data_IF_217775757801
#
_entry.id   IF_217775757801
#
_cell.length_a   1.000
_cell.length_b   1.000
_cell.length_c   1.000
_cell.angle_alpha   90.00
_cell.angle_beta   90.00
_cell.angle_gamma   90.00
#
_symmetry.space_group_name_H-M   'P 1'
#
loop_
_entity.id
_entity.type
_entity.pdbx_description
1 polymer ?
#
# COMPACT_ATOMS: atom_id res chain seq x y z
N UNK A 1 22.35 -8.24 -13.97
CA UNK A 1 22.84 -6.52 -14.18
C UNK A 1 21.19 -5.79 -14.18
N UNK A 2 20.40 -5.87 -15.66
CA UNK A 2 19.35 -4.95 -15.61
C UNK A 2 17.85 -5.58 -14.12
N UNK A 3 17.87 -6.75 -14.25
CA UNK A 3 16.90 -7.58 -13.74
C UNK A 3 17.30 -7.33 -11.80
N UNK A 4 18.49 -7.41 -11.77
CA UNK A 4 18.71 -7.65 -10.02
C UNK A 4 18.58 -5.68 -9.96
N UNK A 5 19.02 -4.64 -11.02
CA UNK A 5 18.50 -3.43 -10.45
C UNK A 5 17.11 -3.37 -10.41
N UNK A 6 16.29 -3.76 -11.71
CA UNK A 6 14.81 -3.42 -11.51
C UNK A 6 14.31 -4.02 -10.04
N UNK A 7 14.76 -5.45 -9.55
CA UNK A 7 14.66 -6.22 -8.40
C UNK A 7 14.82 -5.13 -6.99
N UNK A 8 15.87 -4.80 -6.98
CA UNK A 8 16.03 -4.30 -5.99
C UNK A 8 15.29 -2.98 -6.06
N UNK A 9 15.13 -2.22 -7.07
CA UNK A 9 14.50 -0.72 -7.00
C UNK A 9 12.79 -1.13 -6.56
N UNK A 10 11.94 -2.10 -7.28
CA UNK A 10 11.05 -2.49 -6.79
C UNK A 10 10.60 -2.93 -6.48
N UNK A 11 11.49 -3.18 -4.99
CA UNK A 11 11.72 -4.06 -3.73
C UNK A 11 11.65 -2.73 -3.01
N UNK A 12 12.56 -1.97 -3.29
CA UNK A 12 12.81 -0.13 -2.07
C UNK A 12 11.68 0.25 -2.14
N UNK A 13 10.95 0.35 -3.85
CA UNK A 13 9.76 1.17 -3.57
C UNK A 13 8.94 0.81 -2.62
N UNK A 14 8.32 -0.41 -3.26
CA UNK A 14 7.15 -0.93 -2.37
C UNK A 14 7.11 -1.43 -1.36
N UNK A 15 8.63 -1.37 -0.18
CA UNK A 15 8.83 -2.08 0.56
C UNK A 15 8.83 -0.57 1.17
N UNK A 16 8.51 0.55 1.01
CA UNK A 16 8.66 2.10 1.44
C UNK A 16 10.00 2.43 2.35
N UNK A 17 11.07 1.35 1.75
CA UNK A 17 12.44 1.52 2.51
C UNK A 17 13.60 3.32 2.19
N UNK A 18 13.86 4.07 2.50
CA UNK A 18 14.80 5.20 2.04
C UNK A 18 15.95 4.90 1.61
N UNK A 19 16.63 3.18 1.86
CA UNK A 19 17.68 2.75 1.23
C UNK A 19 17.26 1.48 0.63
N UNK A 20 18.11 1.23 -0.21
CA UNK A 20 18.30 -0.03 -1.29
C UNK A 20 18.55 -1.36 -0.91
N UNK A 21 17.86 -2.43 -1.07
CA UNK A 21 18.62 -3.54 -0.35
C UNK A 21 19.70 -4.10 -0.55
N UNK A 22 20.40 -4.98 -0.05
CA UNK A 22 22.09 -5.11 -0.59
C UNK A 22 21.98 -6.39 -1.05
N UNK A 23 22.69 -5.94 -2.18
CA UNK A 23 22.86 -6.65 -3.59
C UNK A 23 23.21 -8.02 -3.42
N UNK A 24 23.78 -8.68 -2.34
CA UNK A 24 23.59 -10.41 -2.16
C UNK A 24 22.06 -10.95 -2.13
N UNK A 25 21.70 -9.98 -1.22
CA UNK A 25 20.23 -10.04 -0.89
C UNK A 25 19.26 -10.57 -1.86
N UNK A 26 19.18 -9.26 -2.84
CA UNK A 26 18.57 -9.25 -3.83
C UNK A 26 18.87 -9.76 -5.32
N UNK A 27 20.44 -10.62 -5.21
CA UNK A 27 20.58 -11.59 -5.83
C UNK A 27 19.84 -12.77 -5.13
N UNK A 28 20.18 -13.20 -3.90
CA UNK A 28 19.33 -14.41 -3.35
C UNK A 28 17.62 -14.69 -3.24
N UNK A 29 17.37 -13.50 -3.85
CA UNK A 29 15.95 -13.24 -4.03
C UNK A 29 15.67 -13.31 -5.19
N UNK A 30 15.86 -13.19 -6.54
CA UNK A 30 16.03 -12.78 -7.65
C UNK A 30 16.12 -14.78 -8.24
N UNK A 31 17.36 -15.33 -7.74
CA UNK A 31 17.88 -16.57 -7.94
C UNK A 31 15.75 -17.80 -7.85
N UNK A 32 15.53 -17.23 -6.07
CA UNK A 32 14.27 -18.11 -5.64
C UNK A 32 13.24 -17.48 -6.44
N UNK A 33 13.28 -16.40 -7.32
CA UNK A 33 12.18 -15.89 -8.18
C UNK A 33 11.93 -16.77 -9.67
N UNK A 34 13.19 -16.96 -10.11
CA UNK A 34 13.46 -17.92 -10.90
C UNK A 34 13.20 -19.39 -11.13
N UNK A 35 13.65 -19.87 -9.60
CA UNK A 35 12.75 -21.35 -9.07
C UNK A 35 11.34 -20.90 -8.91
N UNK A 36 10.62 -20.00 -9.23
CA UNK A 36 9.41 -20.34 -9.07
C UNK A 36 8.96 -19.79 -7.41
N UNK A 37 9.84 -19.44 -6.45
CA UNK A 37 10.06 -19.29 -5.08
C UNK A 37 9.90 -17.73 -4.71
N UNK A 38 8.52 -17.60 -3.93
CA UNK A 38 8.72 -16.17 -3.43
C UNK A 38 9.59 -15.75 -2.65
N UNK A 39 8.83 -14.44 -1.73
CA UNK A 39 10.14 -14.45 -0.12
C UNK A 39 9.70 -13.00 0.03
N UNK A 40 10.94 -12.66 0.76
CA UNK A 40 10.39 -11.13 1.35
C UNK A 40 11.89 -10.15 1.29
N UNK A 41 12.09 -9.65 1.28
CA UNK A 41 13.15 -8.33 1.21
C UNK A 41 12.70 -6.82 1.48
N UNK A 42 13.38 -6.33 2.44
CA UNK A 42 13.45 -4.70 2.82
C UNK A 42 11.57 -4.60 2.62
N UNK A 43 11.11 -4.93 3.73
CA UNK A 43 9.61 -4.54 4.11
C UNK A 43 8.54 -5.36 2.69
N UNK A 44 8.93 -5.61 1.64
CA UNK A 44 8.42 -6.20 0.43
C UNK A 44 8.16 -7.49 0.66
N UNK A 45 6.95 -7.66 0.13
CA UNK A 45 6.72 -9.40 -0.07
C UNK A 45 6.38 -9.73 -1.26
N UNK A 46 7.04 -10.73 -2.24
CA UNK A 46 7.07 -10.99 -3.41
C UNK A 46 6.23 -12.21 -3.30
N UNK A 47 5.23 -12.68 -4.05
CA UNK A 47 4.88 -14.60 -4.67
C UNK A 47 4.96 -14.79 -5.88
N UNK A 48 5.16 -15.61 -6.28
CA UNK A 48 5.35 -16.24 -7.81
C UNK A 48 3.69 -16.67 -7.77
N UNK A 49 3.26 -16.76 -8.74
CA UNK A 49 1.66 -16.84 -9.28
C UNK A 49 1.58 -17.24 -10.53
N UNK A 50 2.15 -18.23 -10.93
CA UNK A 50 2.29 -18.53 -12.29
C UNK A 50 3.28 -18.44 -12.89
N UNK A 51 3.16 -17.74 -13.78
CA UNK A 51 4.80 -16.99 -14.38
C UNK A 51 4.47 -15.26 -14.05
N UNK A 52 3.73 -15.10 -13.03
CA UNK A 52 3.84 -13.87 -12.55
C UNK A 52 4.25 -13.92 -11.43
N UNK A 53 4.88 -12.16 -11.08
CA UNK A 53 5.39 -12.23 -9.92
C UNK A 53 4.56 -10.84 -9.08
N UNK A 54 3.81 -11.35 -8.35
CA UNK A 54 3.64 -10.27 -7.38
C UNK A 54 3.95 -9.36 -6.37
N UNK A 55 4.32 -8.28 -6.03
CA UNK A 55 5.32 -7.46 -5.32
C UNK A 55 4.43 -6.64 -4.59
N UNK A 56 4.51 -6.98 -2.92
CA UNK A 56 3.18 -5.64 -2.52
C UNK A 56 4.01 -5.45 -1.09
N UNK A 57 3.69 -4.83 -0.28
CA UNK A 57 3.95 -4.27 1.21
C UNK A 57 4.27 -5.84 2.26
N UNK A 58 5.11 -6.02 2.73
CA UNK A 58 5.44 -6.95 3.99
C UNK A 58 4.24 -6.71 5.08
N UNK A 59 3.07 -7.17 5.20
CA UNK A 59 1.82 -6.59 6.40
C UNK A 59 2.34 -6.18 7.66
N UNK A 60 3.48 -7.50 8.09
CA UNK A 60 4.23 -6.99 9.61
C UNK A 60 5.17 -5.76 9.59
N UNK A 61 5.82 -5.20 8.13
CA UNK A 61 6.36 -3.77 8.70
C UNK A 61 6.11 -2.85 8.02
N UNK A 62 4.55 -2.62 8.51
CA UNK A 62 3.77 -1.14 8.23
C UNK A 62 3.96 -0.26 8.94
N UNK A 63 4.08 0.77 8.91
CA UNK A 63 3.97 1.81 9.56
C UNK A 63 2.82 1.54 11.06
N UNK A 64 2.74 2.03 12.09
CA UNK A 64 1.59 2.03 12.57
C UNK A 64 0.70 3.37 11.99
N UNK A 65 -0.36 2.91 12.53
CA UNK A 65 -1.44 4.05 12.13
C UNK A 65 -1.37 5.72 12.89
N UNK A 66 -1.43 6.62 11.96
CA UNK A 66 -1.38 8.34 11.91
C UNK A 66 -2.73 8.59 12.01
N UNK A 67 -2.67 9.59 13.00
CA UNK A 67 -3.72 10.03 13.30
C UNK A 67 -4.10 11.94 12.05
N UNK A 68 -4.99 11.79 11.58
CA UNK A 68 -4.81 12.82 10.91
C UNK A 68 -5.88 13.59 11.21
N UNK A 69 -5.60 15.30 11.31
CA UNK A 69 -6.78 15.91 11.25
C UNK A 69 -7.54 16.52 10.55
N UNK A 70 -8.85 17.13 10.20
CA UNK A 70 -9.24 17.66 9.60
C UNK A 70 -8.56 19.11 8.95
N UNK A 71 -8.27 18.88 7.80
CA UNK A 71 -7.54 19.85 6.73
C UNK A 71 -6.12 19.86 6.82
N UNK A 72 -5.54 18.90 7.53
CA UNK A 72 -4.20 18.29 7.20
C UNK A 72 -3.85 17.33 5.82
N UNK A 73 -2.33 16.87 5.60
CA UNK A 73 -1.46 16.24 5.25
C UNK A 73 -1.15 15.36 5.64
N UNK A 74 -0.69 14.38 5.48
CA UNK A 74 0.20 13.49 6.37
C UNK A 74 0.59 12.44 5.00
N UNK A 75 2.17 12.30 5.21
CA UNK A 75 2.95 10.98 4.55
C UNK A 75 2.24 9.80 5.58
N UNK A 76 2.36 8.56 5.03
CA UNK A 76 2.54 6.94 5.69
C UNK A 76 2.84 6.39 5.11
N UNK A 77 3.76 5.41 5.48
CA UNK A 77 4.69 4.44 5.84
C UNK A 77 5.62 4.31 4.44
N UNK A 78 5.84 5.44 4.25
CA UNK A 78 6.75 5.83 3.23
C UNK A 78 6.72 5.72 1.38
N UNK A 79 5.08 5.82 1.66
CA UNK A 79 4.48 5.03 0.25
C UNK A 79 3.05 5.54 0.16
N UNK A 80 2.55 6.31 0.93
CA UNK A 80 1.26 7.51 0.46
C UNK A 80 1.17 8.45 1.31
N UNK A 81 0.82 9.43 0.84
CA UNK A 81 0.51 11.14 1.24
C UNK A 81 -1.08 10.86 0.78
N UNK A 82 -1.50 11.34 2.43
CA UNK A 82 -2.94 11.77 2.19
C UNK A 82 -3.47 13.48 2.89
N UNK A 83 -4.30 14.05 1.87
CA UNK A 83 -5.18 15.33 2.46
C UNK A 83 -6.34 15.49 2.61
N UNK A 84 -6.96 15.21 3.79
CA UNK A 84 -8.21 15.56 4.39
C UNK A 84 -8.74 16.65 4.47
N UNK A 85 -10.04 17.10 3.91
CA UNK A 85 -10.61 17.84 3.89
C UNK A 85 -10.86 18.86 4.94
N UNK A 86 -11.09 20.05 5.16
CA UNK A 86 -11.29 20.70 6.41
C UNK A 86 -13.17 20.42 7.00
N UNK A 87 -13.58 20.35 6.01
CA UNK A 87 -15.31 19.73 6.16
C UNK A 87 -14.98 18.09 6.88
N UNK A 88 -14.04 17.36 6.67
CA UNK A 88 -13.90 16.15 7.15
C UNK A 88 -14.08 15.47 8.58
N UNK A 89 -14.43 14.15 8.75
CA UNK A 89 -14.80 14.22 10.28
C UNK A 89 -13.39 14.23 10.87
N UNK A 90 -13.56 14.63 12.34
CA UNK A 90 -12.29 14.41 13.23
C UNK A 90 -12.10 12.99 13.75
N UNK A 91 -10.86 13.13 14.33
CA UNK A 91 -10.46 11.59 14.96
C UNK A 91 -10.24 10.52 14.26
N UNK A 92 -9.92 10.80 12.86
CA UNK A 92 -10.01 9.72 11.70
C UNK A 92 -8.39 9.63 12.34
N UNK A 93 -7.65 8.44 11.35
CA UNK A 93 -6.15 7.87 11.65
C UNK A 93 -6.28 7.20 10.47
N UNK A 94 -4.97 7.22 9.23
CA UNK A 94 -4.86 6.46 8.35
C UNK A 94 -3.79 5.33 9.13
N UNK A 95 -4.11 3.91 8.36
CA UNK A 95 -3.15 3.04 8.85
C UNK A 95 -3.46 1.65 7.99
N UNK A 96 -2.49 0.34 7.72
CA UNK A 96 -3.37 -0.22 6.94
C UNK A 96 -4.42 -1.15 7.15
N UNK A 97 -5.39 -1.71 6.25
CA UNK A 97 -6.81 -2.44 6.33
C UNK A 97 -6.56 -3.28 7.26
N UNK A 98 -5.67 -4.09 7.00
CA UNK A 98 -5.13 -5.55 8.46
C UNK A 98 -6.79 -6.46 8.06
N UNK A 99 -6.62 -7.51 7.88
CA UNK A 99 -7.47 -9.10 7.95
C UNK A 99 -8.87 -8.86 8.34
N UNK A 100 -9.05 -7.85 9.23
CA UNK A 100 -10.10 -7.29 10.43
C UNK A 100 -10.64 -6.82 9.60
N UNK A 101 -10.28 -5.52 9.00
CA UNK A 101 -10.47 -4.27 8.33
C UNK A 101 -10.96 -4.96 7.10
N UNK A 102 -10.16 -6.05 6.26
CA UNK A 102 -10.79 -6.34 5.12
C UNK A 102 -12.56 -7.49 5.22
N UNK A 103 -12.32 -8.03 7.09
CA UNK A 103 -13.29 -8.98 6.75
C UNK A 103 -14.73 -7.88 6.64
N UNK A 104 -14.39 -6.78 6.96
CA UNK A 104 -16.09 -5.87 7.49
C UNK A 104 -16.26 -5.29 5.74
N UNK A 105 -14.93 -5.10 4.90
CA UNK A 105 -15.27 -4.07 3.86
C UNK A 105 -15.80 -5.50 2.49
N UNK A 106 -15.21 -6.53 3.22
CA UNK A 106 -15.35 -7.60 1.82
C UNK A 106 -16.57 -7.86 1.10
N UNK A 107 -17.63 -7.61 1.75
CA UNK A 107 -18.85 -7.40 1.24
C UNK A 107 -19.32 -6.60 0.34
N UNK A 108 -19.18 -5.43 0.81
CA UNK A 108 -18.88 -3.60 -0.08
C UNK A 108 -18.54 -4.24 -1.24
N UNK A 109 -16.96 -4.38 -1.21
CA UNK A 109 -16.33 -4.76 -2.69
C UNK A 109 -17.03 -5.76 -3.46
N UNK A 110 -17.50 -5.26 -5.20
CA UNK A 110 -17.48 -6.68 -5.86
C UNK A 110 -16.73 -7.57 -5.86
N UNK A 111 -16.85 -8.70 -6.35
CA UNK A 111 -16.23 -10.18 -6.59
C UNK A 111 -14.97 -9.74 -7.72
N UNK A 112 -15.56 -9.02 -9.12
CA UNK A 112 -14.24 -8.88 -9.78
C UNK A 112 -13.22 -7.34 -9.67
N UNK A 113 -13.80 -6.39 -8.30
CA UNK A 113 -12.76 -5.35 -7.91
C UNK A 113 -11.90 -5.92 -6.33
N UNK A 114 -11.85 -7.33 -6.53
CA UNK A 114 -11.15 -7.78 -5.20
C UNK A 114 -9.83 -8.09 -5.49
N UNK A 115 -8.80 -7.19 -4.58
CA UNK A 115 -7.45 -7.02 -4.75
C UNK A 115 -7.12 -8.94 -4.67
N UNK A 116 -5.77 -9.35 -5.23
CA UNK A 116 -4.93 -10.65 -4.53
C UNK A 116 -5.22 -10.64 -3.29
N UNK A 117 -5.62 -11.47 -2.19
CA UNK A 117 -5.50 -12.01 -1.01
C UNK A 117 -4.12 -11.46 -0.46
N UNK A 118 -2.84 -11.43 -0.85
CA UNK A 118 -1.79 -10.85 -0.09
C UNK A 118 -1.94 -9.20 -0.23
N UNK A 119 -2.22 -8.75 -1.16
CA UNK A 119 -2.59 -6.98 -1.16
C UNK A 119 -3.06 -6.62 0.12
N UNK A 120 -4.81 -7.20 0.40
CA UNK A 120 -5.94 -7.00 1.10
C UNK A 120 -5.41 -6.34 2.29
N UNK A 121 -4.29 -7.02 3.17
CA UNK A 121 -4.07 -6.56 4.40
C UNK A 121 -3.46 -5.06 4.78
N UNK A 122 -2.83 -4.52 3.42
CA UNK A 122 -1.56 -4.05 2.88
C UNK A 122 -2.01 -2.70 2.63
N UNK A 123 -3.63 -2.53 2.30
CA UNK A 123 -4.26 -1.62 1.41
C UNK A 123 -4.13 -0.24 2.15
N UNK A 124 -3.49 0.90 2.35
CA UNK A 124 -4.40 2.23 3.29
C UNK A 124 -5.82 2.13 3.66
N UNK A 125 -6.17 2.19 4.32
CA UNK A 125 -7.19 2.30 5.21
C UNK A 125 -7.61 3.66 5.65
N UNK A 126 -8.45 4.35 5.97
CA UNK A 126 -9.16 5.14 7.26
C UNK A 126 -10.15 5.07 8.37
N UNK A 127 -9.82 4.86 9.76
CA UNK A 127 -10.46 4.47 10.62
C UNK A 127 -10.74 5.90 11.55
N UNK A 128 -12.02 5.24 11.88
CA UNK A 128 -12.26 6.08 13.62
C UNK A 128 -12.76 5.42 14.39
N UNK A 129 -13.33 5.60 15.58
CA UNK A 129 -13.88 4.88 16.60
C UNK A 129 -14.48 3.80 16.41
N UNK A 130 -15.76 3.52 15.27
CA UNK A 130 -15.72 2.63 14.50
C UNK A 130 -15.57 1.72 13.84
N UNK A 131 -14.48 1.88 13.41
CA UNK A 131 -13.41 0.71 12.66
C UNK A 131 -13.61 1.17 11.50
N UNK A 132 -13.62 0.30 10.41
CA UNK A 132 -13.22 1.36 8.61
C UNK A 132 -14.20 2.27 8.45
N UNK A 133 -13.40 3.70 8.43
CA UNK A 133 -14.42 4.20 7.85
C UNK A 133 -14.40 4.53 6.22
N UNK A 134 -13.19 4.48 5.69
CA UNK A 134 -12.90 4.15 4.20
C UNK A 134 -11.33 3.04 3.83
N UNK A 135 -12.00 2.99 2.54
CA UNK A 135 -10.58 2.45 1.86
C UNK A 135 -10.54 2.84 0.38
N UNK A 136 -9.74 3.49 0.29
CA UNK A 136 -9.70 4.39 -1.13
C UNK A 136 -9.51 3.79 -2.65
N UNK A 137 -8.77 2.62 -2.03
CA UNK A 137 -8.43 2.31 -3.66
C UNK A 137 -9.54 0.85 -4.13
N UNK A 138 -10.53 0.91 -2.98
CA UNK A 138 -11.45 -0.03 -3.60
C UNK A 138 -12.84 0.73 -3.35
N UNK A 139 -12.53 2.35 -3.36
CA UNK A 139 -14.18 2.92 -3.53
C UNK A 139 -14.69 3.01 -2.22
N UNK A 140 -14.64 2.20 -1.11
CA UNK A 140 -15.09 1.94 -0.44
C UNK A 140 -15.27 3.31 1.01
N UNK A 141 -16.11 3.31 1.00
CA UNK A 141 -16.86 4.65 2.20
C UNK A 141 -18.41 4.41 3.33
N UNK A 142 -17.82 4.17 4.40
CA UNK A 142 -19.38 3.40 5.21
C UNK A 142 -19.79 3.97 4.99
N UNK A 143 -20.09 5.36 4.96
CA UNK A 143 -21.45 6.88 5.07
C UNK A 143 -21.85 6.54 3.71
N UNK A 144 -21.32 6.03 2.53
CA UNK A 144 -22.04 6.10 1.12
C UNK A 144 -21.72 7.33 0.61
N UNK A 145 -20.97 8.64 1.35
CA UNK A 145 -20.84 9.73 0.50
C UNK A 145 -19.28 9.69 -0.37
N UNK A 146 -19.63 10.72 -1.18
CA UNK A 146 -18.27 10.95 -2.63
C UNK A 146 -17.10 11.23 -1.26
N UNK A 147 -16.43 10.02 -1.66
CA UNK A 147 -15.39 9.88 -1.51
C UNK A 147 -14.05 10.89 -1.37
N UNK A 148 -13.70 11.38 -2.90
CA UNK A 148 -12.98 12.57 -2.93
C UNK A 148 -13.55 13.81 -2.50
N UNK A 149 -14.76 13.75 -1.99
CA UNK A 149 -14.57 15.07 -1.37
C UNK A 149 -13.69 15.48 -0.11
N UNK A 150 -13.73 14.14 0.77
CA UNK A 150 -13.54 14.35 1.96
C UNK A 150 -11.91 14.30 2.30
N UNK A 151 -11.06 13.53 1.03
CA UNK A 151 -10.10 13.26 1.15
C UNK A 151 -9.34 12.73 0.06
N UNK A 152 -8.15 12.48 0.08
CA UNK A 152 -7.62 12.64 -1.59
C UNK A 152 -6.26 11.50 -1.02
N UNK A 153 -5.82 10.65 -1.28
CA UNK A 153 -4.80 9.65 -1.35
C UNK A 153 -3.84 9.36 -2.71
N UNK A 154 -3.03 9.97 -2.59
CA UNK A 154 -1.90 9.32 -3.77
C UNK A 154 -0.48 8.23 -3.31
N UNK A 155 0.05 7.86 -4.38
CA UNK A 155 1.43 7.36 -4.30
C UNK A 155 2.00 8.53 -3.72
N UNK A 156 3.40 8.56 -2.85
CA UNK A 156 4.30 9.20 -2.25
C UNK A 156 5.57 8.73 -2.38
N UNK A 157 6.07 8.17 -2.99
CA UNK A 157 6.78 6.75 -2.99
C UNK A 157 8.31 7.66 -3.00
N UNK A 158 9.19 7.20 -1.36
CA UNK A 158 10.48 7.64 -1.03
C UNK A 158 11.51 7.62 -2.43
N UNK A 159 10.85 6.47 -3.18
CA UNK A 159 12.03 6.62 -4.25
C UNK A 159 11.15 5.70 -5.88
N UNK A 160 10.62 6.55 -6.14
CA UNK A 160 9.42 6.11 -7.37
C UNK A 160 10.01 4.95 -8.25
N UNK A 161 9.43 4.63 -8.98
CA UNK A 161 10.20 3.49 -10.60
C UNK A 161 10.59 4.56 -11.56
N UNK A 162 10.04 5.61 -11.73
CA UNK A 162 10.34 6.34 -13.02
C UNK A 162 10.17 7.91 -11.97
N UNK A 163 10.95 8.45 -12.82
CA UNK A 163 11.33 9.87 -12.42
C UNK A 163 9.80 10.87 -12.80
N UNK A 164 8.94 10.50 -13.78
CA UNK A 164 7.62 10.89 -14.23
C UNK A 164 6.96 11.28 -13.24
N UNK A 165 6.49 11.97 -12.60
CA UNK A 165 5.78 12.20 -11.26
C UNK A 165 4.57 12.40 -12.36
N UNK A 166 3.76 12.38 -13.68
CA UNK A 166 3.09 13.39 -14.19
C UNK A 166 1.91 12.23 -15.74
N UNK A 167 1.62 10.62 -14.12
CA UNK A 167 0.76 9.87 -15.53
C UNK A 167 0.05 9.34 -14.22
N UNK A 168 -0.91 9.81 -13.59
CA UNK A 168 -2.29 9.10 -13.39
C UNK A 168 -3.01 10.26 -12.53
N UNK A 169 -3.73 10.92 -13.70
CA UNK A 169 -4.60 11.81 -12.83
C UNK A 169 -6.10 10.52 -13.47
#
# INVERSE_FOLDING_TARGET
PLALRLLARLVQTLGGEALPPRLERSDGLLRRLRQGQGGTLSGCRVAVVGERALFCREAGRMAAAVGVAPGAEVEWDGRFRLSLAAAAPSGLSLGGLGSQGWGRVAQAVGRSCRPPALVRPVLPALFDQRGVFAVPHLGYNREGQDAGALFRLWPAFRRPLTEIAHCLA
#
